data_IF_282086958901
#
_entry.id   IF_282086958901
#
_cell.length_a   1.000
_cell.length_b   1.000
_cell.length_c   1.000
_cell.angle_alpha   90.00
_cell.angle_beta   90.00
_cell.angle_gamma   90.00
#
_symmetry.space_group_name_H-M   'P 1'
#
loop_
_entity.id
_entity.type
_entity.pdbx_description
1 polymer ?
#
# COMPACT_ATOMS: atom_id res chain seq x y z
N UNK A 1 -10.57 -10.07 14.32
CA UNK A 1 -9.41 -11.45 13.43
C UNK A 1 -8.57 -10.27 13.13
N UNK A 2 -7.16 -10.63 12.76
CA UNK A 2 -5.93 -10.03 12.08
C UNK A 2 -6.91 -9.96 10.44
N UNK A 3 -6.74 -8.62 9.89
CA UNK A 3 -7.05 -8.76 8.24
C UNK A 3 -5.77 -9.44 7.73
N UNK A 4 -6.25 -9.76 6.79
CA UNK A 4 -4.98 -10.77 5.63
C UNK A 4 -4.08 -11.55 6.79
N UNK A 5 -4.45 -12.84 7.77
CA UNK A 5 -3.36 -13.36 8.31
C UNK A 5 -2.76 -14.11 7.70
N UNK A 6 -3.27 -15.17 7.16
CA UNK A 6 -2.36 -15.46 6.09
C UNK A 6 -1.35 -15.20 4.93
N UNK A 7 -1.84 -14.15 4.28
CA UNK A 7 -0.63 -13.14 3.69
C UNK A 7 0.45 -12.83 4.74
N UNK A 8 0.15 -11.97 5.67
CA UNK A 8 1.20 -12.21 6.86
C UNK A 8 1.96 -13.09 7.44
N UNK A 9 1.53 -14.63 7.81
CA UNK A 9 2.11 -15.63 7.72
C UNK A 9 2.81 -16.38 6.76
N UNK A 10 2.52 -16.27 5.25
CA UNK A 10 3.29 -16.19 4.06
C UNK A 10 4.82 -16.00 4.23
N UNK A 11 4.45 -14.11 4.60
CA UNK A 11 5.51 -12.98 4.09
C UNK A 11 6.70 -14.02 5.08
N UNK A 12 5.98 -14.40 6.58
CA UNK A 12 7.22 -14.31 7.91
C UNK A 12 7.84 -15.83 7.92
N UNK A 13 7.37 -16.86 7.14
CA UNK A 13 7.51 -18.15 6.78
C UNK A 13 8.73 -18.12 5.55
N UNK A 14 8.61 -16.76 4.52
CA UNK A 14 9.68 -16.62 3.66
C UNK A 14 10.43 -15.70 4.35
N UNK A 15 10.74 -14.73 5.16
CA UNK A 15 11.43 -13.85 5.49
C UNK A 15 12.91 -14.41 6.02
N UNK A 16 13.19 -15.22 6.46
CA UNK A 16 14.18 -15.98 6.86
C UNK A 16 15.34 -16.64 5.81
N UNK A 17 14.97 -17.17 5.06
CA UNK A 17 15.41 -17.73 3.68
C UNK A 17 15.91 -16.59 2.76
N UNK A 18 14.87 -15.44 2.53
CA UNK A 18 15.35 -14.19 1.60
C UNK A 18 16.09 -13.41 2.22
N UNK A 19 16.63 -13.51 3.40
CA UNK A 19 17.19 -12.29 3.88
C UNK A 19 18.70 -13.10 4.24
N UNK A 20 19.15 -14.57 4.35
CA UNK A 20 20.00 -14.61 4.47
C UNK A 20 20.76 -15.37 3.07
N UNK A 21 20.14 -15.24 2.10
CA UNK A 21 19.96 -14.98 1.22
C UNK A 21 20.75 -14.06 0.47
N UNK A 22 20.03 -12.82 1.00
CA UNK A 22 20.24 -11.44 0.90
C UNK A 22 21.93 -11.12 1.43
N UNK A 23 21.91 -11.80 2.90
CA UNK A 23 23.31 -11.67 3.70
C UNK A 23 24.64 -11.71 2.67
N UNK A 24 24.32 -13.55 2.33
CA UNK A 24 25.25 -13.68 1.79
C UNK A 24 26.04 -13.18 0.57
N UNK A 25 24.75 -12.53 -0.34
CA UNK A 25 25.22 -11.73 -1.53
C UNK A 25 25.78 -10.53 -1.18
N UNK A 26 25.45 -9.72 -0.12
CA UNK A 26 25.75 -8.27 0.12
C UNK A 26 27.37 -8.31 1.26
N UNK A 27 27.00 -9.68 1.81
CA UNK A 27 28.88 -9.67 2.28
C UNK A 27 29.01 -8.75 3.77
N UNK A 28 28.14 -8.69 4.17
CA UNK A 28 27.94 -7.77 5.48
C UNK A 28 26.88 -8.13 5.98
N UNK A 29 26.45 -7.63 7.53
CA UNK A 29 25.23 -7.37 8.29
C UNK A 29 24.24 -6.11 7.48
N UNK A 30 23.00 -6.58 7.49
CA UNK A 30 22.09 -6.03 7.08
C UNK A 30 21.34 -5.27 8.07
N UNK A 31 21.00 -3.92 7.69
CA UNK A 31 20.11 -3.25 8.28
C UNK A 31 18.91 -3.93 8.82
N UNK A 32 17.77 -3.13 9.55
CA UNK A 32 16.24 -3.56 9.58
C UNK A 32 15.68 -3.37 8.02
N UNK A 33 15.70 -2.11 7.99
CA UNK A 33 15.38 -1.82 6.22
C UNK A 33 15.71 -2.51 5.26
N UNK A 34 16.71 -2.74 5.26
CA UNK A 34 17.73 -3.99 4.16
C UNK A 34 16.97 -5.29 3.93
N UNK A 35 16.84 -5.99 5.69
CA UNK A 35 16.10 -7.42 5.72
C UNK A 35 14.55 -6.99 5.08
N UNK A 36 13.69 -6.08 5.74
CA UNK A 36 12.34 -6.18 4.61
C UNK A 36 12.79 -5.62 3.55
N UNK A 37 12.68 -4.68 2.68
CA UNK A 37 12.91 -4.68 1.31
C UNK A 37 13.68 -5.92 0.77
N UNK A 38 14.92 -6.84 1.06
CA UNK A 38 15.45 -7.85 0.44
C UNK A 38 13.77 -9.10 0.37
N UNK A 39 13.39 -8.38 1.72
CA UNK A 39 12.18 -9.72 1.73
C UNK A 39 11.44 -9.60 0.94
N UNK A 40 10.82 -8.31 0.60
CA UNK A 40 9.99 -8.18 -0.48
C UNK A 40 10.31 -7.88 -1.81
N UNK A 41 11.30 -8.66 -2.45
CA UNK A 41 11.69 -8.81 -3.45
C UNK A 41 10.89 -9.52 -4.76
N UNK A 42 10.03 -8.78 -5.72
CA UNK A 42 9.41 -9.29 -7.07
C UNK A 42 9.81 -10.64 -7.22
N UNK A 43 10.71 -11.06 -7.66
CA UNK A 43 11.08 -12.25 -8.27
C UNK A 43 11.79 -13.03 -6.81
N UNK A 44 11.76 -12.98 -6.26
CA UNK A 44 11.86 -13.42 -4.54
C UNK A 44 13.22 -13.44 -3.84
N UNK A 45 14.23 -14.58 -4.29
CA UNK A 45 15.12 -14.36 -3.53
C UNK A 45 16.43 -13.51 -4.67
N UNK A 46 17.44 -12.89 -3.40
CA UNK A 46 17.92 -11.83 -4.29
C UNK A 46 19.12 -12.64 -5.63
N UNK A 47 18.95 -12.05 -6.21
CA UNK A 47 20.02 -12.71 -6.98
C UNK A 47 21.83 -12.10 -7.69
N UNK A 48 21.25 -10.73 -6.66
CA UNK A 48 22.40 -9.66 -7.08
C UNK A 48 22.28 -8.74 -5.77
N UNK A 49 23.57 -8.23 -5.08
CA UNK A 49 23.35 -7.10 -4.21
C UNK A 49 23.17 -5.42 -5.25
N UNK A 50 22.08 -4.80 -4.45
CA UNK A 50 21.71 -3.74 -4.77
C UNK A 50 22.53 -2.10 -3.62
N UNK A 51 22.84 -1.15 -4.66
CA UNK A 51 23.38 0.12 -4.09
C UNK A 51 22.81 0.99 -4.44
N UNK A 52 22.42 1.33 -2.55
CA UNK A 52 21.80 2.22 -2.30
C UNK A 52 22.21 3.62 -2.77
N UNK A 53 20.80 4.10 -3.38
CA UNK A 53 20.83 5.55 -4.04
C UNK A 53 20.93 5.96 -5.29
N UNK A 54 21.60 4.07 -5.95
CA UNK A 54 22.03 4.11 -7.42
C UNK A 54 21.03 3.11 -8.21
N UNK A 55 20.45 2.30 -7.69
CA UNK A 55 20.23 0.98 -7.86
C UNK A 55 17.92 1.45 -7.60
N UNK A 56 17.47 1.00 -8.92
CA UNK A 56 15.94 0.61 -9.03
C UNK A 56 15.85 -0.83 -8.64
N UNK A 57 14.61 -0.55 -7.55
CA UNK A 57 14.49 -2.16 -6.82
C UNK A 57 12.88 -2.59 -7.28
N UNK A 58 12.79 -3.88 -8.25
CA UNK A 58 11.04 -3.90 -8.21
C UNK A 58 10.79 -4.45 -6.48
N UNK A 59 10.01 -4.29 -5.94
CA UNK A 59 9.31 -4.88 -5.08
C UNK A 59 7.82 -5.73 -4.82
N UNK A 60 7.49 -6.09 -4.17
CA UNK A 60 6.24 -6.58 -4.22
C UNK A 60 5.56 -6.13 -2.65
N UNK A 61 4.51 -4.91 -2.64
CA UNK A 61 4.32 -4.20 -1.84
C UNK A 61 3.27 -5.28 -1.08
N UNK A 62 2.79 -5.67 0.23
CA UNK A 62 1.84 -6.27 0.37
C UNK A 62 0.52 -5.85 0.62
N UNK A 63 0.16 -4.41 0.31
CA UNK A 63 -0.73 -3.37 0.45
C UNK A 63 -0.49 -2.09 -0.09
N UNK A 64 -2.26 -1.62 -0.35
CA UNK A 64 -1.82 0.11 -0.92
C UNK A 64 -2.79 1.08 0.05
N UNK A 65 -2.08 2.00 0.73
CA UNK A 65 -3.51 2.85 1.44
C UNK A 65 -3.58 4.07 0.74
N UNK A 66 -4.56 4.55 0.44
CA UNK A 66 -4.39 5.53 -0.10
C UNK A 66 -5.64 6.54 1.05
N UNK A 67 -5.05 8.42 0.32
CA UNK A 67 -6.49 9.07 1.47
C UNK A 67 -7.26 9.73 0.22
N UNK A 68 -8.59 10.20 0.78
CA UNK A 68 -9.14 10.75 -0.10
C UNK A 68 -8.64 12.01 -1.20
N UNK A 69 -8.04 12.73 -0.70
CA UNK A 69 -7.14 13.81 -1.53
C UNK A 69 -6.24 13.08 -2.43
N UNK A 70 -5.77 11.89 -2.55
CA UNK A 70 -5.12 11.61 -3.32
C UNK A 70 -5.91 10.35 -4.25
N UNK A 71 -6.44 9.46 -3.25
CA UNK A 71 -7.43 8.42 -3.95
C UNK A 71 -7.90 8.68 -5.17
N UNK A 72 -8.83 10.04 -5.13
CA UNK A 72 -9.65 10.50 -6.82
C UNK A 72 -8.79 10.26 -7.74
N UNK A 73 -7.39 10.48 -8.14
CA UNK A 73 -7.13 10.48 -9.45
C UNK A 73 -6.15 9.12 -9.58
N UNK A 74 -5.89 8.64 -8.12
CA UNK A 74 -5.32 7.02 -8.42
C UNK A 74 -6.42 5.71 -8.66
N UNK A 75 -7.51 6.22 -8.49
CA UNK A 75 -8.62 5.23 -9.10
C UNK A 75 -9.12 5.64 -10.09
N UNK A 76 -8.87 7.17 -10.48
CA UNK A 76 -9.39 6.76 -11.70
C UNK A 76 -8.39 6.70 -12.55
N UNK A 77 -6.98 6.92 -12.71
CA UNK A 77 -6.07 6.06 -13.48
C UNK A 77 -6.13 4.55 -13.06
N UNK A 78 -6.65 3.88 -12.61
CA UNK A 78 -7.04 2.17 -12.18
C UNK A 78 -7.77 1.71 -12.87
N UNK A 79 -8.81 3.09 -13.05
CA UNK A 79 -10.27 2.28 -13.94
C UNK A 79 -9.77 2.88 -14.99
N UNK A 80 -8.83 3.52 -15.51
CA UNK A 80 -8.54 3.65 -17.47
C UNK A 80 -8.07 2.41 -17.57
N UNK A 81 -6.95 1.91 -16.43
CA UNK A 81 -5.88 0.84 -16.94
C UNK A 81 -6.79 -0.92 -17.09
N UNK A 82 -7.98 -0.64 -17.05
CA UNK A 82 -8.78 -1.99 -17.73
C UNK A 82 -8.65 -2.86 -16.99
N UNK A 83 -8.13 -2.71 -15.44
CA UNK A 83 -8.33 -3.71 -14.62
C UNK A 83 -9.34 -4.40 -14.04
N UNK A 84 -9.90 -5.45 -13.58
CA UNK A 84 -11.22 -5.46 -12.93
C UNK A 84 -11.13 -5.73 -11.60
N UNK A 85 -10.45 -5.83 -10.81
CA UNK A 85 -9.90 -5.76 -9.09
C UNK A 85 -8.46 -5.14 -9.15
N UNK A 86 -8.41 -5.13 -8.01
CA UNK A 86 -7.14 -5.02 -7.12
C UNK A 86 -6.11 -5.84 -6.84
N UNK A 87 -4.94 -6.10 -6.54
CA UNK A 87 -3.85 -6.92 -6.80
C UNK A 87 -3.65 -7.09 -5.25
N UNK A 88 -3.65 -6.47 -4.45
CA UNK A 88 -3.45 -6.27 -3.00
C UNK A 88 -4.67 -5.83 -2.35
N UNK A 89 -4.63 -6.05 -1.00
CA UNK A 89 -5.39 -5.15 -0.34
C UNK A 89 -5.54 -3.60 0.24
N UNK A 90 -6.12 -2.85 -0.49
CA UNK A 90 -5.73 -1.98 -0.54
C UNK A 90 -6.99 -0.44 -0.35
N UNK A 91 -6.89 -0.04 0.77
CA UNK A 91 -7.94 0.51 1.33
C UNK A 91 -8.39 2.23 1.28
N UNK A 92 -8.97 2.89 1.10
CA UNK A 92 -9.10 4.81 0.93
C UNK A 92 -9.63 4.80 2.40
N UNK A 93 -9.18 6.33 2.76
CA UNK A 93 -9.25 7.08 4.38
C UNK A 93 -9.74 8.43 3.57
N UNK A 94 -11.11 8.48 4.01
CA UNK A 94 -12.06 9.61 3.81
C UNK A 94 -11.42 10.55 5.01
N UNK A 95 -10.11 11.42 5.04
CA UNK A 95 -9.81 12.28 5.95
C UNK A 95 -9.42 13.46 5.73
N UNK A 96 -8.92 13.72 4.38
CA UNK A 96 -8.83 15.22 4.07
C UNK A 96 -9.63 16.14 3.60
N UNK A 97 -10.63 16.01 3.50
CA UNK A 97 -12.02 16.54 2.98
C UNK A 97 -12.69 16.90 4.18
N UNK A 98 -12.76 16.97 4.97
CA UNK A 98 -13.50 17.43 6.47
C UNK A 98 -12.51 18.50 7.34
N UNK A 99 -12.90 19.93 6.73
CA UNK A 99 -12.73 21.22 6.97
C UNK A 99 -13.25 21.53 8.94
N UNK A 100 -12.22 21.71 9.33
CA UNK A 100 -12.34 21.92 11.28
C UNK A 100 -12.74 23.69 10.85
N UNK A 101 -13.54 24.22 11.54
CA UNK A 101 -14.32 24.90 11.77
C UNK A 101 -14.92 24.98 12.93
N UNK A 102 -16.33 24.78 13.43
CA UNK A 102 -17.11 24.92 13.87
C UNK A 102 -17.45 23.85 15.24
N UNK A 103 -16.54 22.55 14.96
CA UNK A 103 -16.37 21.24 15.81
C UNK A 103 -16.94 20.08 15.29
N UNK A 104 -15.83 19.20 15.91
CA UNK A 104 -16.32 17.52 14.78
C UNK A 104 -17.06 17.38 14.16
N UNK A 105 -18.54 17.07 15.12
CA UNK A 105 -19.74 16.42 14.80
C UNK A 105 -20.82 17.53 13.57
N UNK A 106 -20.74 18.85 14.16
CA UNK A 106 -21.00 20.03 12.68
C UNK A 106 -19.79 19.77 11.46
N UNK A 107 -18.94 19.86 11.34
CA UNK A 107 -17.75 19.12 10.48
C UNK A 107 -18.17 18.38 9.78
N UNK A 108 -18.30 17.37 10.33
CA UNK A 108 -18.10 16.01 9.92
C UNK A 108 -19.44 16.06 8.86
N UNK A 109 -20.44 16.62 9.40
CA UNK A 109 -21.90 16.67 8.79
C UNK A 109 -22.11 17.44 7.95
N UNK A 110 -20.72 18.59 8.05
CA UNK A 110 -20.79 19.01 6.82
C UNK A 110 -20.14 18.93 5.26
N UNK A 111 -19.15 17.92 5.92
CA UNK A 111 -18.32 17.28 4.97
C UNK A 111 -19.20 16.35 4.21
N UNK A 112 -19.74 15.62 5.22
CA UNK A 112 -20.40 14.61 3.89
C UNK A 112 -21.51 15.00 3.51
N UNK A 113 -21.93 16.68 3.17
CA UNK A 113 -22.94 17.17 2.44
C UNK A 113 -21.58 17.85 1.06
N UNK A 114 -21.06 18.67 1.17
CA UNK A 114 -20.14 20.23 0.98
C UNK A 114 -19.19 18.83 -0.45
N UNK A 115 -18.94 17.36 0.67
CA UNK A 115 -18.17 16.65 -0.44
C UNK A 115 -18.50 15.36 -0.67
N UNK A 116 -19.74 15.07 -0.58
CA UNK A 116 -20.71 13.46 -1.47
C UNK A 116 -20.30 13.16 -2.22
N UNK A 117 -20.03 14.15 -3.16
CA UNK A 117 -19.97 13.81 -5.13
C UNK A 117 -18.58 12.90 -4.61
N UNK A 118 -17.46 13.34 -3.90
CA UNK A 118 -16.38 12.65 -3.85
C UNK A 118 -16.51 11.27 -3.25
N UNK A 119 -16.78 11.49 -1.84
CA UNK A 119 -17.23 9.91 -1.28
C UNK A 119 -18.12 9.28 -1.86
N UNK A 120 -19.30 9.70 -2.24
CA UNK A 120 -19.84 8.63 -3.13
C UNK A 120 -19.16 8.03 -4.11
N UNK A 121 -18.39 8.62 -5.44
CA UNK A 121 -17.32 8.72 -6.21
C UNK A 121 -16.05 7.05 -5.54
N UNK A 122 -15.75 7.60 -3.96
CA UNK A 122 -14.56 6.53 -3.19
C UNK A 122 -15.46 5.43 -2.61
N UNK A 123 -16.66 5.66 -2.44
CA UNK A 123 -17.45 4.18 -2.11
C UNK A 123 -17.56 3.48 -3.38
N UNK A 124 -18.05 3.86 -4.33
CA UNK A 124 -18.51 2.94 -5.63
C UNK A 124 -17.43 2.48 -6.28
N UNK A 125 -16.17 2.69 -6.10
CA UNK A 125 -14.82 2.76 -6.85
C UNK A 125 -14.31 1.38 -6.16
N UNK A 126 -14.04 1.48 -4.60
CA UNK A 126 -13.67 0.82 -3.90
C UNK A 126 -14.73 -0.91 -3.69
N UNK A 127 -15.92 -0.19 -3.65
CA UNK A 127 -16.76 -1.25 -3.88
C UNK A 127 -16.94 -2.10 -5.13
N UNK A 128 -16.62 -1.71 -6.31
CA UNK A 128 -16.37 -1.86 -7.16
C UNK A 128 -14.88 -2.72 -7.55
N UNK A 129 -14.00 -2.46 -7.32
CA UNK A 129 -12.78 -3.31 -7.45
C UNK A 129 -12.45 -3.57 -6.44
N UNK A 130 -12.67 -3.76 -5.10
CA UNK A 130 -12.03 -4.27 -4.21
C UNK A 130 -11.38 -3.53 -3.47
#
# INVERSE_FOLDING_TARGET
MAFDIDMIKKVYANMTERVDAARDIVGKPLTLSEKILYAHLWDGKPTKAFTRGKDYVDFAPDRVACQDATAQMALLQFMQAGKPKVAVPTTVHCDHLIQAKDGAATDLKHANNTSSEVFNFLESVSNKYG
#
